data_IF_811452979581
#
_entry.id   IF_811452979581
#
_cell.length_a   1.000
_cell.length_b   1.000
_cell.length_c   1.000
_cell.angle_alpha   90.00
_cell.angle_beta   90.00
_cell.angle_gamma   90.00
#
_symmetry.space_group_name_H-M   'P 1'
#
loop_
_entity.id
_entity.type
_entity.pdbx_description
1 polymer ?
#
# COMPACT_ATOMS: atom_id res chain seq x y z
N UNK A 1 15.35 8.97 -22.55
CA UNK A 1 16.79 9.42 -22.06
C UNK A 1 17.05 10.05 -20.30
N UNK A 2 17.48 9.31 -19.38
CA UNK A 2 17.03 9.92 -17.74
C UNK A 2 18.37 9.88 -17.83
N UNK A 3 19.22 10.62 -17.83
CA UNK A 3 20.25 11.39 -17.30
C UNK A 3 20.30 12.69 -16.07
N UNK A 4 20.83 11.98 -15.02
CA UNK A 4 21.25 11.95 -13.39
C UNK A 4 22.05 10.87 -12.89
N UNK A 5 22.18 11.86 -11.66
CA UNK A 5 23.15 11.13 -10.78
C UNK A 5 22.55 10.85 -8.87
N UNK A 6 20.62 11.99 -9.44
CA UNK A 6 20.01 12.23 -8.27
C UNK A 6 19.43 10.94 -8.31
N UNK A 7 18.54 10.50 -7.15
CA UNK A 7 16.86 9.78 -7.00
C UNK A 7 15.87 10.40 -7.96
N UNK A 8 15.81 11.74 -8.63
CA UNK A 8 14.96 12.49 -9.51
C UNK A 8 14.67 11.30 -10.66
N UNK A 9 15.75 10.68 -11.22
CA UNK A 9 15.34 9.89 -12.67
C UNK A 9 14.57 9.12 -12.31
N UNK A 10 14.03 8.42 -11.32
CA UNK A 10 13.04 7.66 -10.19
C UNK A 10 11.68 7.88 -10.91
N UNK A 11 11.15 9.06 -10.68
CA UNK A 11 10.15 9.28 -11.15
C UNK A 11 9.90 9.54 -12.93
N UNK A 12 10.64 10.08 -13.51
CA UNK A 12 11.02 9.94 -14.90
C UNK A 12 10.52 8.56 -15.34
N UNK A 13 11.49 7.52 -14.82
CA UNK A 13 11.24 6.47 -15.13
C UNK A 13 9.97 5.79 -14.75
N UNK A 14 9.10 5.98 -13.69
CA UNK A 14 8.40 4.83 -13.17
C UNK A 14 6.81 6.07 -13.88
N UNK A 15 6.89 6.97 -14.39
CA UNK A 15 5.86 7.65 -14.93
C UNK A 15 5.98 7.24 -16.51
N UNK A 16 7.29 7.56 -17.02
CA UNK A 16 7.62 7.46 -18.44
C UNK A 16 7.53 8.92 -18.78
N UNK A 17 7.26 9.86 -17.91
CA UNK A 17 7.43 11.17 -18.46
C UNK A 17 8.64 12.14 -17.61
N UNK A 18 9.29 12.93 -19.11
CA UNK A 18 10.17 13.77 -18.90
C UNK A 18 10.19 15.09 -17.40
N UNK A 19 8.78 15.28 -17.45
CA UNK A 19 8.45 16.21 -16.57
C UNK A 19 7.69 15.79 -15.72
N UNK A 20 8.13 14.89 -14.99
CA UNK A 20 7.97 14.19 -13.32
C UNK A 20 8.78 14.32 -13.03
N UNK A 21 10.07 15.07 -13.42
CA UNK A 21 11.24 15.26 -12.44
C UNK A 21 10.58 16.41 -11.44
N UNK A 22 11.06 16.29 -9.95
CA UNK A 22 10.05 17.37 -9.19
C UNK A 22 11.23 18.65 -8.98
N UNK A 23 11.86 18.42 -9.04
CA UNK A 23 13.43 19.91 -9.13
C UNK A 23 12.91 20.07 -10.69
N UNK A 24 12.81 20.12 -11.58
CA UNK A 24 12.37 20.57 -12.88
C UNK A 24 11.68 21.03 -13.25
N UNK A 25 10.18 20.54 -12.33
CA UNK A 25 8.73 20.61 -12.33
C UNK A 25 7.86 20.05 -10.98
N UNK A 26 7.63 21.77 -10.36
CA UNK A 26 6.90 21.58 -9.07
C UNK A 26 5.41 20.01 -9.49
N UNK A 27 4.96 20.59 -10.54
CA UNK A 27 3.88 19.85 -10.96
C UNK A 27 4.36 18.39 -11.45
N UNK A 28 5.24 18.17 -11.56
CA UNK A 28 5.83 16.63 -11.75
C UNK A 28 5.15 15.43 -10.65
N UNK A 29 4.63 16.12 -9.67
CA UNK A 29 3.51 14.75 -8.69
C UNK A 29 2.66 14.66 -9.36
N UNK A 30 1.95 15.34 -10.15
CA UNK A 30 0.77 14.88 -10.77
C UNK A 30 0.83 14.09 -11.70
N UNK A 31 1.85 13.59 -12.37
CA UNK A 31 2.17 12.85 -12.68
C UNK A 31 2.07 10.88 -12.73
N UNK A 32 0.55 10.73 -13.60
CA UNK A 32 0.97 8.92 -12.73
C UNK A 32 1.63 7.66 -13.15
N UNK A 33 2.52 7.03 -12.07
CA UNK A 33 3.24 6.17 -12.21
C UNK A 33 2.50 5.07 -12.69
N UNK A 34 3.12 4.64 -13.59
CA UNK A 34 2.80 3.01 -14.67
C UNK A 34 2.14 2.21 -14.06
N UNK A 35 2.88 2.03 -12.21
CA UNK A 35 1.82 0.79 -10.61
C UNK A 35 0.79 1.41 -11.14
N UNK A 36 0.49 2.93 -10.55
CA UNK A 36 -0.99 3.77 -10.41
C UNK A 36 -2.13 3.12 -11.70
N UNK A 37 -1.36 3.18 -13.11
CA UNK A 37 -2.31 2.93 -13.89
C UNK A 37 -2.46 1.61 -14.18
N UNK A 38 -1.56 0.47 -13.49
CA UNK A 38 -1.76 -0.59 -13.90
C UNK A 38 -3.13 -0.81 -12.32
N UNK A 39 -2.90 -0.62 -11.44
CA UNK A 39 -4.10 -0.48 -10.49
C UNK A 39 -5.54 0.17 -10.53
N UNK A 40 -5.40 0.72 -11.69
CA UNK A 40 -6.60 1.63 -12.01
C UNK A 40 -7.00 0.65 -12.92
N UNK A 41 -6.74 0.06 -14.14
CA UNK A 41 -6.60 -0.64 -15.01
C UNK A 41 -7.19 -2.03 -14.78
N UNK A 42 -6.74 -2.81 -13.59
CA UNK A 42 -6.81 -4.04 -13.19
C UNK A 42 -7.46 -4.43 -11.97
N UNK A 43 -6.87 -3.35 -10.98
CA UNK A 43 -8.04 -3.45 -10.16
C UNK A 43 -6.68 -4.92 -8.92
N UNK A 44 -7.46 -4.99 -8.00
CA UNK A 44 -6.65 -5.97 -7.34
C UNK A 44 -6.73 -7.50 -7.63
N UNK A 45 -5.81 -8.54 -8.30
CA UNK A 45 -6.42 -10.22 -8.40
C UNK A 45 -7.38 -10.53 -7.46
N UNK A 46 -7.20 -10.49 -6.12
CA UNK A 46 -8.09 -10.78 -5.20
C UNK A 46 -8.76 -9.98 -4.31
N UNK A 47 -9.76 -10.30 -3.89
CA UNK A 47 -11.06 -9.32 -2.98
C UNK A 47 -9.85 -9.43 -1.47
N UNK A 48 -9.64 -7.45 -0.91
CA UNK A 48 -9.36 -7.87 0.45
C UNK A 48 -7.74 -7.56 0.03
N UNK A 49 -7.01 -7.68 -0.89
CA UNK A 49 -5.61 -7.49 -1.31
C UNK A 49 -5.42 -6.25 -1.90
N UNK A 50 -4.03 -5.50 -1.51
CA UNK A 50 -4.32 -4.16 -2.37
C UNK A 50 -3.67 -4.40 -3.85
N UNK A 51 -4.04 -3.41 -4.67
CA UNK A 51 -3.87 -3.34 -6.49
C UNK A 51 -2.27 -3.42 -6.23
N UNK A 52 -2.24 -2.34 -5.92
CA UNK A 52 -0.58 -1.73 -5.64
C UNK A 52 0.15 -1.19 -4.73
N UNK A 53 1.56 -2.45 -4.01
CA UNK A 53 1.96 -1.79 -2.80
C UNK A 53 3.54 -1.19 -3.55
N UNK A 54 3.72 -1.06 -2.37
CA UNK A 54 5.28 -0.34 -2.47
C UNK A 54 6.11 -0.78 -1.00
N UNK A 55 7.15 -0.41 -1.01
CA UNK A 55 8.11 -0.13 0.05
C UNK A 55 8.94 1.18 -0.01
N UNK A 56 8.19 2.38 0.95
CA UNK A 56 8.97 3.26 0.99
C UNK A 56 9.39 3.97 2.04
N UNK A 57 10.86 4.43 2.06
CA UNK A 57 11.45 4.99 3.35
C UNK A 57 11.25 6.71 2.87
N UNK A 58 11.58 7.05 1.68
CA UNK A 58 11.14 8.23 1.39
C UNK A 58 10.49 8.94 0.42
N UNK A 59 8.91 9.70 0.14
CA UNK A 59 8.22 9.72 -0.72
C UNK A 59 8.60 9.91 -1.79
N UNK A 60 9.99 10.59 -2.39
CA UNK A 60 10.33 10.47 -3.54
C UNK A 60 10.68 9.71 -4.12
N UNK A 61 10.65 8.41 -3.76
CA UNK A 61 11.14 7.51 -4.42
C UNK A 61 9.90 6.25 -5.26
N UNK A 62 9.01 6.41 -4.30
CA UNK A 62 7.30 5.46 -4.87
C UNK A 62 6.69 6.61 -6.25
N UNK A 63 6.51 6.53 -7.04
CA UNK A 63 5.71 6.94 -7.99
C UNK A 63 4.20 6.76 -7.52
N UNK A 64 3.38 7.99 -7.28
CA UNK A 64 2.26 8.01 -6.87
C UNK A 64 0.91 8.42 -8.16
N UNK A 65 -0.50 8.11 -7.90
CA UNK A 65 -1.55 8.11 -8.82
C UNK A 65 -1.51 9.23 -9.64
N UNK A 66 -1.00 10.17 -8.88
CA UNK A 66 -1.07 11.56 -9.19
C UNK A 66 -2.35 12.25 -9.97
N UNK A 67 -2.63 12.88 -11.11
CA UNK A 67 -4.31 13.21 -11.55
C UNK A 67 -5.21 11.71 -11.33
N UNK A 68 -4.90 10.67 -11.43
CA UNK A 68 -5.64 9.62 -11.75
C UNK A 68 -6.61 9.26 -9.89
N UNK A 69 -5.92 9.76 -8.81
CA UNK A 69 -6.42 10.57 -8.03
C UNK A 69 -6.24 9.08 -7.04
N UNK A 70 -6.02 9.53 -5.23
CA UNK A 70 -5.56 8.55 -4.31
C UNK A 70 -5.59 7.24 -4.22
N UNK A 71 -7.14 7.01 -4.95
CA UNK A 71 -7.25 5.62 -4.44
C UNK A 71 -6.47 4.51 -5.18
N UNK A 72 -5.29 4.84 -5.96
CA UNK A 72 -4.63 4.48 -7.07
C UNK A 72 -2.71 4.62 -6.57
N UNK A 73 -2.96 5.11 -5.10
CA UNK A 73 -1.87 5.23 -4.87
C UNK A 73 -1.63 4.25 -4.49
N UNK A 74 0.13 3.22 -4.20
CA UNK A 74 0.29 2.60 -3.51
C UNK A 74 0.19 2.75 -2.11
N UNK A 75 -0.36 1.53 -1.63
CA UNK A 75 -0.56 0.97 -0.40
C UNK A 75 0.98 0.70 0.65
N UNK A 76 1.37 1.15 1.27
CA UNK A 76 2.84 1.28 1.92
C UNK A 76 2.98 0.48 2.85
N UNK A 77 3.45 -0.76 2.55
CA UNK A 77 3.53 -2.24 3.14
C UNK A 77 4.58 -1.84 4.15
N UNK A 78 5.72 -1.17 4.77
CA UNK A 78 6.40 -1.09 5.38
C UNK A 78 6.11 -0.34 6.70
N UNK A 79 4.70 0.43 6.51
CA UNK A 79 3.72 0.94 7.52
C UNK A 79 2.69 0.06 8.05
N UNK A 80 2.77 -0.77 7.71
CA UNK A 80 1.28 -1.78 7.71
C UNK A 80 1.80 -3.18 8.20
N UNK A 81 3.07 -3.63 8.46
CA UNK A 81 3.49 -5.08 9.32
C UNK A 81 4.70 -4.47 10.35
N UNK A 82 4.67 -4.96 11.36
CA UNK A 82 5.93 -4.93 12.14
C UNK A 82 7.14 -5.72 11.43
N UNK A 83 7.93 -5.27 11.14
CA UNK A 83 9.34 -6.12 10.57
C UNK A 83 10.49 -5.93 11.46
N UNK A 84 11.15 -6.95 11.73
CA UNK A 84 12.34 -7.14 12.37
C UNK A 84 13.36 -5.98 12.21
N UNK A 85 14.02 -4.88 12.98
CA UNK A 85 15.25 -4.37 12.52
C UNK A 85 16.35 -4.94 13.03
N UNK A 86 17.26 -4.38 11.99
CA UNK A 86 18.79 -5.38 12.03
C UNK A 86 19.53 -4.25 12.16
N UNK A 87 20.80 -3.81 12.95
CA UNK A 87 21.54 -2.82 13.51
C UNK A 87 22.37 -2.93 12.61
N UNK A 88 22.96 -4.26 11.83
CA UNK A 88 23.94 -4.65 11.13
C UNK A 88 23.46 -5.43 10.40
N UNK A 89 23.93 -5.67 9.20
CA UNK A 89 23.16 -7.22 8.11
C UNK A 89 23.66 -8.25 9.07
N UNK A 90 22.70 -9.09 9.37
CA UNK A 90 22.25 -10.10 10.34
C UNK A 90 22.89 -10.24 11.66
N UNK A 91 22.24 -8.62 12.12
CA UNK A 91 22.61 -8.66 13.36
C UNK A 91 21.14 -8.28 14.23
N UNK A 92 20.36 -8.87 14.59
CA UNK A 92 18.80 -8.23 15.18
C UNK A 92 19.34 -7.17 16.00
N UNK A 93 18.49 -6.24 16.23
CA UNK A 93 18.30 -5.45 17.43
C UNK A 93 17.28 -5.68 18.31
N UNK A 94 16.56 -6.87 18.58
CA UNK A 94 15.23 -7.07 19.59
C UNK A 94 14.27 -6.12 18.87
N UNK A 95 14.27 -4.70 18.27
CA UNK A 95 13.31 -3.77 17.70
C UNK A 95 12.35 -4.45 16.73
N UNK A 96 10.84 -3.74 16.66
CA UNK A 96 10.35 -3.97 15.58
C UNK A 96 9.89 -2.65 14.92
N UNK A 97 9.78 -2.31 13.81
CA UNK A 97 9.68 -0.91 12.73
C UNK A 97 8.45 -1.47 12.63
N UNK A 98 7.49 -0.44 12.28
CA UNK A 98 6.14 0.18 11.52
C UNK A 98 5.01 -0.62 12.34
N UNK A 99 3.68 -0.01 12.11
CA UNK A 99 2.65 -0.40 12.37
C UNK A 99 2.16 -1.60 12.60
N UNK A 100 1.20 -1.91 13.19
CA UNK A 100 0.34 -3.22 12.77
C UNK A 100 -0.96 -2.68 12.55
N UNK A 101 -1.19 -2.26 11.59
CA UNK A 101 -2.52 -1.62 11.09
C UNK A 101 -3.24 -2.54 10.96
N UNK A 102 -3.30 -3.90 10.92
CA UNK A 102 -4.38 -4.84 10.93
C UNK A 102 -4.83 -5.53 12.44
N UNK A 103 -3.90 -4.89 12.85
CA UNK A 103 -4.49 -5.11 14.78
C UNK A 103 -5.40 -4.43 14.69
N UNK A 104 -6.83 -5.05 15.85
CA UNK A 104 -8.00 -4.17 16.12
C UNK A 104 -7.92 -3.42 16.96
N UNK A 105 -7.74 -2.10 17.15
CA UNK A 105 -8.00 -1.56 18.75
C UNK A 105 -8.51 -1.82 19.66
N UNK A 106 -8.09 -1.52 21.08
CA UNK A 106 -8.44 -2.36 22.04
C UNK A 106 -9.88 -1.92 22.07
N UNK A 107 -11.30 -2.65 22.50
CA UNK A 107 -12.42 -2.25 22.13
C UNK A 107 -12.89 -1.83 21.43
N UNK A 108 -12.60 -2.42 20.35
CA UNK A 108 -13.44 -2.44 18.56
C UNK A 108 -13.42 -3.78 18.36
N UNK A 109 -14.59 -4.63 18.33
CA UNK A 109 -14.90 -5.95 17.61
C UNK A 109 -15.15 -5.60 16.07
N UNK A 110 -14.95 -6.97 15.72
CA UNK A 110 -15.55 -7.18 13.72
C UNK A 110 -16.71 -6.97 13.89
N UNK A 111 -17.55 -7.19 14.54
CA UNK A 111 -19.17 -6.73 14.63
C UNK A 111 -19.30 -5.28 14.64
N UNK A 112 -18.53 -4.67 15.67
CA UNK A 112 -19.15 -3.16 15.85
C UNK A 112 -18.43 -2.44 14.55
N UNK A 113 -17.49 -3.14 13.86
CA UNK A 113 -16.97 -2.56 12.58
C UNK A 113 -18.27 -2.73 11.37
N UNK A 114 -18.87 -3.87 10.98
CA UNK A 114 -19.87 -4.79 10.42
C UNK A 114 -20.98 -3.97 10.33
N UNK A 115 -21.72 -3.32 11.63
CA UNK A 115 -22.42 -2.38 12.10
C UNK A 115 -23.02 -1.34 11.79
N UNK A 116 -21.12 -0.38 11.94
CA UNK A 116 -21.10 0.87 11.42
C UNK A 116 -20.84 0.79 9.97
N UNK A 117 -20.27 0.06 9.06
CA UNK A 117 -19.94 -0.30 8.06
C UNK A 117 -21.67 -0.81 7.44
N UNK A 118 -22.88 -1.21 8.29
CA UNK A 118 -24.35 -1.08 7.67
C UNK A 118 -25.07 0.29 7.48
N UNK A 119 -24.44 0.78 8.67
CA UNK A 119 -25.44 2.03 8.93
C UNK A 119 -24.53 2.89 7.72
N UNK A 120 -23.29 3.45 7.97
CA UNK A 120 -22.65 3.96 6.96
C UNK A 120 -23.37 3.79 5.33
N UNK A 121 -22.99 2.67 5.21
CA UNK A 121 -24.13 2.30 3.55
C UNK A 121 -25.50 2.84 3.58
N UNK A 122 -26.30 2.75 4.76
CA UNK A 122 -27.37 3.36 5.19
C UNK A 122 -27.64 4.65 4.94
N UNK A 123 -26.16 5.59 5.07
CA UNK A 123 -26.63 6.84 5.26
C UNK A 123 -26.02 7.34 3.98
N UNK A 124 -25.14 6.85 3.05
CA UNK A 124 -24.52 6.70 1.69
C UNK A 124 -25.92 6.53 1.14
N UNK A 125 -26.98 5.94 0.98
CA UNK A 125 -28.22 5.68 -0.31
C UNK A 125 -29.09 6.97 -0.32
N UNK A 126 -29.02 7.87 1.31
CA UNK A 126 -29.41 8.80 1.73
C UNK A 126 -28.82 10.00 0.77
N UNK A 127 -27.37 10.19 0.71
CA UNK A 127 -26.56 11.10 0.18
C UNK A 127 -26.12 10.99 -1.14
N UNK A 128 -26.38 9.39 -1.76
CA UNK A 128 -26.51 8.86 -3.49
C UNK A 128 -26.92 10.27 -4.24
N UNK A 129 -28.61 10.79 -3.77
CA UNK A 129 -29.33 11.67 -4.62
C UNK A 129 -28.81 13.26 -4.69
N UNK A 130 -27.83 13.53 -3.99
CA UNK A 130 -26.84 14.81 -3.44
C UNK A 130 -25.26 14.76 -4.14
N UNK A 131 -24.79 13.67 -4.86
CA UNK A 131 -23.20 13.64 -5.38
C UNK A 131 -23.39 14.24 -6.75
N UNK A 132 -23.43 15.70 -6.89
CA UNK A 132 -23.42 15.65 -8.91
C UNK A 132 -22.51 15.56 -9.47
N UNK A 133 -20.80 14.86 -8.17
CA UNK A 133 -19.56 14.74 -8.65
C UNK A 133 -18.66 13.51 -8.83
N UNK A 134 -19.46 12.62 -8.12
CA UNK A 134 -19.27 10.97 -8.40
C UNK A 134 -17.83 10.43 -6.56
N UNK A 135 -17.45 12.29 -6.52
CA UNK A 135 -16.55 12.27 -5.37
C UNK A 135 -16.78 11.04 -4.20
N UNK A 136 -17.95 11.04 -4.06
CA UNK A 136 -18.39 9.98 -2.91
C UNK A 136 -18.61 8.45 -3.15
N UNK A 137 -19.05 8.45 -4.43
CA UNK A 137 -18.57 7.17 -4.82
C UNK A 137 -17.09 6.47 -4.53
N UNK A 138 -16.19 7.28 -5.05
CA UNK A 138 -15.18 7.09 -5.15
C UNK A 138 -14.60 7.19 -3.32
N UNK A 139 -14.92 7.65 -2.63
CA UNK A 139 -14.80 7.52 -0.77
C UNK A 139 -15.18 5.98 -0.78
N UNK A 140 -16.16 6.15 -1.52
CA UNK A 140 -17.17 4.43 -1.01
C UNK A 140 -16.19 3.17 -0.88
N UNK A 141 -15.94 3.34 -2.19
CA UNK A 141 -15.37 2.18 -3.27
C UNK A 141 -13.74 2.16 -2.12
N UNK A 142 -13.20 3.25 -1.49
CA UNK A 142 -12.04 3.31 -0.91
C UNK A 142 -11.69 2.84 0.46
N UNK A 143 -13.21 3.07 0.77
CA UNK A 143 -13.62 2.31 2.77
C UNK A 143 -13.95 1.08 2.79
N UNK A 144 -14.71 0.92 1.65
CA UNK A 144 -15.00 -0.65 0.73
C UNK A 144 -13.54 -1.41 1.13
N UNK A 145 -12.65 -1.19 -0.04
CA UNK A 145 -11.55 -1.77 -0.18
C UNK A 145 -10.83 -1.78 1.04
N UNK A 146 -10.29 -0.97 2.43
CA UNK A 146 -10.12 -0.98 3.39
C UNK A 146 -10.70 -1.87 4.42
N UNK A 147 -11.91 -1.94 4.56
CA UNK A 147 -12.88 -2.13 4.95
C UNK A 147 -12.16 -4.18 4.87
N UNK A 148 -12.49 -4.06 3.77
CA UNK A 148 -12.19 -5.92 3.09
C UNK A 148 -10.78 -6.03 3.47
N UNK A 149 -9.59 -5.54 3.53
CA UNK A 149 -8.34 -5.57 4.04
C UNK A 149 -8.22 -5.94 5.45
N UNK A 150 -9.18 -4.80 6.16
CA UNK A 150 -8.97 -5.05 7.27
C UNK A 150 -9.99 -6.11 7.80
N UNK A 151 -10.36 -6.29 7.59
CA UNK A 151 -12.15 -7.87 7.94
C UNK A 151 -11.34 -9.10 7.40
N UNK A 152 -10.53 -8.79 5.86
CA UNK A 152 -10.14 -10.29 5.20
C UNK A 152 -8.89 -10.69 6.21
N UNK A 153 -8.62 -12.29 6.45
CA UNK A 153 -7.80 -12.64 6.52
C UNK A 153 -6.85 -12.76 5.57
N UNK A 154 -6.72 -13.10 4.80
CA UNK A 154 -6.02 -13.06 3.30
C UNK A 154 -4.48 -11.95 3.38
N UNK A 155 -5.23 -10.74 3.91
CA UNK A 155 -4.56 -9.90 3.64
C UNK A 155 -3.68 -9.77 5.02
N UNK A 156 -3.97 -9.86 5.92
CA UNK A 156 -3.33 -10.34 7.30
C UNK A 156 -2.06 -11.39 7.54
N UNK A 157 -2.90 -12.55 6.75
CA UNK A 157 -1.92 -13.28 6.58
C UNK A 157 -0.86 -13.29 5.55
N UNK A 158 -0.86 -12.49 4.22
CA UNK A 158 -0.12 -12.44 3.59
C UNK A 158 0.86 -11.57 4.51
N UNK A 159 0.33 -10.59 4.82
CA UNK A 159 1.43 -9.69 5.88
C UNK A 159 2.25 -9.86 6.85
N UNK A 160 2.12 -11.31 7.35
CA UNK A 160 2.78 -11.92 8.35
C UNK A 160 3.36 -12.78 8.14
N UNK A 161 4.86 -11.95 7.74
CA UNK A 161 6.88 -12.70 7.49
C UNK A 161 6.47 -13.97 8.41
N UNK A 162 6.32 -14.21 10.01
CA UNK A 162 6.19 -15.02 10.41
C UNK A 162 5.62 -16.24 10.14
N UNK A 163 4.81 -16.11 9.06
CA UNK A 163 3.81 -17.49 8.51
C UNK A 163 5.17 -18.25 7.65
N UNK A 164 6.20 -17.70 7.19
CA UNK A 164 7.24 -18.35 6.54
C UNK A 164 8.06 -18.80 7.76
N UNK A 165 8.43 -20.37 7.08
CA UNK A 165 9.64 -21.20 7.48
C UNK A 165 10.55 -20.80 8.20
N UNK A 166 11.24 -20.75 9.09
CA UNK A 166 12.65 -19.99 9.79
C UNK A 166 13.67 -20.54 8.38
N UNK A 167 13.49 -21.32 8.03
CA UNK A 167 14.46 -21.71 6.71
C UNK A 167 14.55 -20.95 5.70
N UNK A 168 12.92 -21.17 5.28
CA UNK A 168 12.95 -19.77 4.34
C UNK A 168 13.34 -18.40 4.48
N UNK A 169 13.11 -18.29 5.87
CA UNK A 169 13.35 -16.51 6.26
C UNK A 169 14.86 -16.31 5.78
N UNK A 170 15.92 -17.73 7.10
CA UNK A 170 16.78 -17.09 6.47
C UNK A 170 17.69 -17.66 5.74
N UNK A 171 17.31 -17.92 4.26
CA UNK A 171 17.68 -18.08 2.56
C UNK A 171 17.44 -16.73 2.32
N UNK A 172 16.89 -15.89 2.67
CA UNK A 172 16.34 -14.30 2.13
C UNK A 172 17.38 -13.67 3.03
N UNK A 173 17.80 -13.83 4.01
CA UNK A 173 18.73 -13.02 5.18
C UNK A 173 17.74 -12.49 6.13
N UNK A 174 19.18 -11.77 7.02
CA UNK A 174 18.74 -10.76 8.18
C UNK A 174 19.16 -9.36 7.99
N UNK A 175 18.10 -8.79 6.87
CA UNK A 175 18.19 -7.48 6.69
C UNK A 175 16.84 -6.92 6.44
N UNK A 176 16.74 -5.49 6.56
CA UNK A 176 15.11 -5.14 6.32
C UNK A 176 15.19 -5.43 4.81
N UNK A 177 16.02 -5.43 3.88
CA UNK A 177 15.28 -5.83 2.10
C UNK A 177 15.13 -6.51 1.97
N UNK A 178 16.45 -7.64 2.85
CA UNK A 178 15.71 -9.26 2.59
C UNK A 178 14.17 -9.79 3.30
N UNK A 179 13.73 -8.64 4.05
CA UNK A 179 12.42 -8.76 4.99
C UNK A 179 11.26 -8.50 4.15
N UNK A 180 11.44 -7.31 3.21
CA UNK A 180 10.82 -6.30 2.56
C UNK A 180 10.90 -7.44 1.06
N UNK A 181 11.48 -8.21 0.21
CA UNK A 181 11.70 -8.67 -0.72
C UNK A 181 10.35 -9.93 -0.24
N UNK A 182 11.03 -10.97 1.05
CA UNK A 182 10.33 -12.20 1.03
C UNK A 182 8.80 -11.64 1.38
N UNK A 183 8.27 -10.39 1.51
CA UNK A 183 6.83 -10.25 2.24
C UNK A 183 6.32 -9.59 0.67
N UNK A 184 6.55 -9.24 -0.39
CA UNK A 184 7.04 -8.77 -1.43
C UNK A 184 6.40 -9.94 -2.51
N UNK A 185 7.05 -11.28 -2.04
CA UNK A 185 6.49 -12.68 -2.68
C UNK A 185 5.07 -12.81 -1.96
N UNK A 186 5.45 -12.82 -0.75
CA UNK A 186 3.97 -13.23 0.10
C UNK A 186 3.02 -12.33 -0.91
N UNK A 187 3.01 -11.45 -0.63
CA UNK A 187 1.61 -10.70 -1.68
C UNK A 187 1.57 -11.01 -2.82
N UNK A 188 2.17 -11.51 -3.52
CA UNK A 188 2.38 -11.61 -4.90
C UNK A 188 1.81 -12.98 -5.09
N UNK A 189 2.14 -14.12 -4.08
CA UNK A 189 1.39 -14.90 -4.23
C UNK A 189 -0.22 -15.34 -3.32
N UNK A 190 -0.44 -14.29 -2.78
CA UNK A 190 -1.96 -14.22 -1.73
C UNK A 190 -2.61 -13.19 -3.05
N UNK A 191 -1.95 -12.67 -4.08
CA UNK A 191 -2.75 -11.90 -5.08
C UNK A 191 -2.90 -10.73 -4.80
#
# INVERSE_FOLDING_TARGET
DCRGSSHQPNKVMQTGNRNAAPRTNPRGHLYPSFASIIAREKGANQSGMPAYVAFEKHASHVGKAGYLGKRYDPFLANQACRLPVYSNVGVDSGNLSGANLFSMPSGLSLERVHNRRLLSRQFDKIRTGLDLNGSMEALDVYNQQAADMILGRRAQEAFDINQEPQQVRDRYGKHLWSQQVLLARRLVEAG
#
